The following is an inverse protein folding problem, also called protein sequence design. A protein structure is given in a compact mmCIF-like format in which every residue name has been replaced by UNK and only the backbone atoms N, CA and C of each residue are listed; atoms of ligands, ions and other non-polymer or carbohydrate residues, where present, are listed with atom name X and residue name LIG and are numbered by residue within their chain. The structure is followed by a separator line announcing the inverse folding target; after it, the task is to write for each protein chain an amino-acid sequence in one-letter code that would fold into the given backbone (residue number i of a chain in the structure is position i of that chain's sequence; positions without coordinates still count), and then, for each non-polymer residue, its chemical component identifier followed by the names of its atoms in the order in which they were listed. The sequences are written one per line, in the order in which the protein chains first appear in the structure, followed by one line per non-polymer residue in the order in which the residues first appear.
data_IF_084073058633
#
_entry.id   IF_084073058633
#
_cell.length_a   1.000
_cell.length_b   1.000
_cell.length_c   1.000
_cell.angle_alpha   90.00
_cell.angle_beta   90.00
_cell.angle_gamma   90.00
#
_symmetry.space_group_name_H-M   'P 1'
#
loop_
_entity.id
_entity.type
_entity.pdbx_description
1 polymer ?
#
# COMPACT_ATOMS: atom_id res chain seq x y z
N UNK A 1 1.09 -41.86 0.79
CA UNK A 1 0.70 -40.32 1.82
C UNK A 1 -0.32 -39.86 0.16
N UNK A 2 -0.95 -38.78 0.85
CA UNK A 2 -1.86 -38.39 -0.10
C UNK A 2 -1.96 -37.70 -1.03
N UNK A 3 -1.00 -37.81 -2.25
CA UNK A 3 -0.71 -36.60 -2.95
C UNK A 3 -1.87 -35.89 -4.02
N UNK A 4 -2.90 -36.54 -4.22
CA UNK A 4 -4.31 -36.42 -4.77
C UNK A 4 -4.83 -35.18 -3.74
N UNK A 5 -4.40 -35.08 -3.00
CA UNK A 5 -5.41 -33.96 -2.35
C UNK A 5 -4.16 -32.76 -1.85
N UNK A 6 -3.14 -32.88 -2.51
CA UNK A 6 -2.30 -31.48 -2.58
C UNK A 6 -2.36 -31.54 -3.76
N UNK A 7 -2.38 -32.12 -4.83
CA UNK A 7 -2.55 -31.80 -6.56
C UNK A 7 -4.52 -30.61 -6.09
N UNK A 8 -5.32 -31.04 -5.68
CA UNK A 8 -6.55 -30.80 -5.79
C UNK A 8 -6.52 -29.33 -5.01
N UNK A 9 -5.93 -29.10 -3.67
CA UNK A 9 -5.41 -27.88 -2.85
C UNK A 9 -4.58 -27.20 -3.29
N UNK A 10 -3.62 -27.45 -4.66
CA UNK A 10 -2.82 -26.58 -5.23
C UNK A 10 -3.90 -25.86 -6.24
N UNK A 11 -4.20 -26.76 -6.91
CA UNK A 11 -4.94 -26.12 -7.89
C UNK A 11 -6.35 -25.40 -7.75
N UNK A 12 -6.75 -25.21 -6.43
CA UNK A 12 -8.06 -24.58 -5.63
C UNK A 12 -7.19 -23.36 -5.57
N UNK A 13 -6.04 -23.53 -4.85
CA UNK A 13 -5.34 -21.78 -4.28
C UNK A 13 -4.90 -20.84 -5.72
N UNK A 14 -4.72 -22.20 -6.86
CA UNK A 14 -4.19 -21.29 -8.17
C UNK A 14 -5.41 -20.73 -8.46
N UNK A 15 -6.43 -21.52 -8.66
CA UNK A 15 -7.60 -21.34 -9.30
C UNK A 15 -8.50 -19.78 -8.24
N UNK A 16 -8.42 -19.98 -7.13
CA UNK A 16 -8.72 -18.77 -6.18
C UNK A 16 -7.95 -17.65 -6.67
N UNK A 17 -6.63 -17.85 -6.34
CA UNK A 17 -6.07 -16.60 -7.10
C UNK A 17 -5.90 -15.85 -8.49
N UNK A 18 -6.40 -16.39 -9.27
CA UNK A 18 -6.69 -16.38 -10.53
C UNK A 18 -7.89 -15.49 -10.59
N UNK A 19 -9.09 -16.01 -9.72
CA UNK A 19 -10.54 -15.04 -9.84
C UNK A 19 -10.35 -14.05 -8.53
N UNK A 20 -9.14 -14.20 -7.93
CA UNK A 20 -8.88 -13.29 -7.10
C UNK A 20 -8.98 -11.56 -7.65
N UNK A 21 -9.99 -10.47 -7.54
CA UNK A 21 -9.75 -9.02 -8.56
C UNK A 21 -8.58 -8.40 -8.28
N UNK A 22 -7.59 -8.57 -8.92
CA UNK A 22 -6.48 -7.54 -8.26
C UNK A 22 -7.21 -6.04 -8.59
N UNK A 23 -7.54 -5.29 -6.93
CA UNK A 23 -8.24 -3.88 -6.89
C UNK A 23 -7.32 -3.00 -7.74
N UNK A 24 -6.81 -2.14 -8.34
CA UNK A 24 -5.52 -1.22 -8.62
C UNK A 24 -6.33 -0.23 -8.24
N UNK A 25 -6.27 -0.16 -6.54
CA UNK A 25 -6.17 1.31 -5.54
C UNK A 25 -5.01 2.36 -5.86
N UNK A 26 -4.50 1.61 -6.67
CA UNK A 26 -3.05 2.92 -6.74
C UNK A 26 -3.42 4.32 -6.33
N UNK A 27 -4.66 4.63 -7.38
CA UNK A 27 -4.77 6.34 -6.92
C UNK A 27 -5.64 6.46 -5.67
N UNK A 28 -5.69 5.45 -4.74
CA UNK A 28 -6.18 6.04 -3.20
C UNK A 28 -5.01 5.09 -2.46
N UNK A 29 -4.21 4.28 -2.62
CA UNK A 29 -3.57 3.02 -1.72
C UNK A 29 -2.53 4.31 -1.02
N UNK A 30 -2.44 4.29 -0.17
CA UNK A 30 -1.63 4.65 1.08
C UNK A 30 -0.42 4.04 2.00
N UNK A 31 0.83 4.39 1.40
CA UNK A 31 2.45 3.49 1.54
C UNK A 31 2.73 4.20 2.77
N UNK A 32 2.03 5.20 3.81
CA UNK A 32 2.82 5.45 5.11
C UNK A 32 2.28 5.07 6.40
N UNK A 33 3.31 3.89 6.30
CA UNK A 33 3.17 3.08 7.31
C UNK A 33 4.85 3.31 8.23
N UNK A 34 5.73 4.08 7.84
CA UNK A 34 7.21 4.06 8.76
C UNK A 34 7.78 5.83 8.12
N UNK A 35 8.75 6.47 9.01
CA UNK A 35 9.05 7.94 8.87
C UNK A 35 10.60 7.47 8.11
N UNK A 36 10.99 6.27 8.49
CA UNK A 36 12.46 5.94 8.13
C UNK A 36 11.80 5.54 6.34
N UNK A 37 10.65 5.41 6.07
CA UNK A 37 10.49 4.60 4.79
C UNK A 37 9.90 6.08 4.15
N UNK A 38 9.42 7.07 4.89
CA UNK A 38 8.95 8.15 3.82
C UNK A 38 10.64 8.62 3.64
N UNK A 39 11.82 9.16 4.07
CA UNK A 39 13.04 9.26 4.16
C UNK A 39 13.61 8.42 2.59
N UNK A 40 13.16 7.09 2.62
CA UNK A 40 13.53 6.59 1.53
C UNK A 40 12.15 6.57 -0.17
N UNK A 41 12.12 7.18 0.48
CA UNK A 41 10.57 7.08 -0.44
C UNK A 41 9.55 5.25 -0.68
N UNK A 42 9.78 4.92 0.68
CA UNK A 42 9.72 3.43 1.05
C UNK A 42 10.59 2.55 -0.07
N UNK A 43 11.07 2.66 -0.45
CA UNK A 43 12.02 1.57 -1.34
C UNK A 43 12.40 0.69 -0.49
N UNK A 44 12.78 -0.50 -0.72
CA UNK A 44 13.68 -1.27 -0.27
C UNK A 44 12.53 -1.69 1.10
N UNK A 45 11.24 -1.20 1.18
CA UNK A 45 10.80 -1.82 2.94
C UNK A 45 10.44 -3.18 2.99
N UNK A 46 10.80 -3.97 1.51
CA UNK A 46 10.20 -5.65 2.55
C UNK A 46 11.74 -5.91 2.32
N UNK A 47 13.13 -5.72 2.58
CA UNK A 47 13.75 -5.82 2.67
C UNK A 47 15.05 -5.63 3.91
N UNK A 48 14.20 -3.93 3.92
CA UNK A 48 14.92 -3.50 5.05
C UNK A 48 14.14 -2.95 6.45
N UNK A 49 15.19 -4.07 7.66
CA UNK A 49 14.73 -4.28 9.04
C UNK A 49 14.89 -2.61 10.17
N UNK A 50 15.03 -1.56 9.28
CA UNK A 50 15.55 -0.62 10.40
C UNK A 50 14.38 -0.33 11.40
N UNK A 51 13.64 -0.34 10.91
CA UNK A 51 12.29 -0.21 11.81
C UNK A 51 10.84 -1.67 11.71
N UNK A 52 10.73 -1.71 13.46
CA UNK A 52 9.44 -2.51 13.21
C UNK A 52 8.46 -2.35 12.42
N UNK A 53 8.47 -1.37 11.87
CA UNK A 53 7.16 -1.25 10.82
C UNK A 53 7.26 -1.70 9.82
N UNK A 54 8.10 -1.70 9.09
CA UNK A 54 8.64 -2.78 8.45
C UNK A 54 8.52 -3.93 8.20
N UNK A 55 8.19 -4.50 9.52
CA UNK A 55 7.30 -5.87 9.60
C UNK A 55 5.68 -6.03 9.12
N UNK A 56 5.01 -4.98 8.81
CA UNK A 56 3.83 -4.55 8.27
C UNK A 56 3.73 -4.82 6.88
N UNK A 57 5.07 -4.07 6.16
CA UNK A 57 4.88 -4.46 5.06
C UNK A 57 5.57 -5.65 4.23
N UNK A 58 6.40 -6.73 4.78
CA UNK A 58 6.76 -7.85 4.79
C UNK A 58 7.31 -8.51 6.58
N UNK A 59 6.27 -9.89 6.54
CA UNK A 59 6.20 -10.19 8.32
C UNK A 59 7.59 -10.81 8.32
N UNK A 60 8.12 -11.56 7.16
CA UNK A 60 9.81 -12.44 7.33
C UNK A 60 10.82 -11.19 8.20
N UNK A 61 10.91 -10.11 8.05
CA UNK A 61 11.48 -9.38 8.59
C UNK A 61 11.49 -8.93 9.92
N UNK A 62 10.37 -9.55 10.79
CA UNK A 62 10.51 -10.22 12.00
C UNK A 62 11.37 -10.84 12.51
N UNK A 63 12.19 -11.60 11.89
CA UNK A 63 13.12 -12.64 11.93
C UNK A 63 14.53 -12.09 11.80
N UNK A 64 14.36 -10.72 12.19
CA UNK A 64 15.87 -10.30 12.02
C UNK A 64 15.55 -9.28 13.51
N UNK A 65 14.73 -9.32 14.36
CA UNK A 65 14.53 -8.69 15.91
C UNK A 65 14.62 -9.76 16.17
N UNK A 66 16.15 -9.71 17.38
CA UNK A 66 16.27 -10.45 18.59
C UNK A 66 15.57 -10.10 19.97
N UNK A 67 14.91 -9.33 19.68
CA UNK A 67 14.28 -8.77 21.42
C UNK A 67 13.02 -8.09 20.54
N UNK A 68 11.58 -8.10 21.81
CA UNK A 68 10.71 -6.95 21.32
C UNK A 68 11.16 -5.42 21.15
N UNK A 69 10.06 -5.25 19.71
CA UNK A 69 10.64 -3.99 19.23
C UNK A 69 9.15 -2.96 19.00
N UNK A 70 9.45 -1.66 18.83
CA UNK A 70 8.22 -1.04 19.25
C UNK A 70 8.33 0.71 18.18
N UNK A 71 7.46 0.36 16.99
CA UNK A 71 7.72 1.90 16.57
C UNK A 71 6.35 2.59 16.23
N UNK A 72 6.49 3.55 16.71
CA UNK A 72 5.28 4.79 16.34
C UNK A 72 5.57 5.95 15.87
N UNK A 73 4.83 6.77 15.19
CA UNK A 73 5.21 7.91 13.85
C UNK A 73 3.60 7.75 13.18
N UNK A 74 3.51 9.18 12.75
CA UNK A 74 2.47 9.86 12.05
C UNK A 74 3.28 10.51 10.64
N UNK A 75 2.13 10.63 9.54
CA UNK A 75 2.87 11.44 8.31
C UNK A 75 1.76 12.16 8.05
N UNK A 76 1.70 13.31 8.09
CA UNK A 76 1.08 14.26 7.31
C UNK A 76 1.23 14.77 5.83
N UNK A 77 0.01 14.48 5.14
CA UNK A 77 -0.15 14.76 3.41
C UNK A 77 -0.74 15.98 3.47
N UNK A 78 -0.25 16.89 2.89
CA UNK A 78 -0.59 18.44 2.37
C UNK A 78 -0.77 17.97 0.83
N UNK A 79 -1.76 17.87 0.19
CA UNK A 79 -2.49 17.49 -1.17
C UNK A 79 -2.85 18.56 -1.87
N UNK A 80 -1.78 19.11 -2.90
CA UNK A 80 -2.42 20.42 -4.08
C UNK A 80 -2.70 20.04 -5.25
N UNK A 81 -4.72 19.78 -5.51
CA UNK A 81 -5.00 19.43 -6.39
C UNK A 81 -6.09 20.48 -6.71
N UNK A 82 -5.50 20.52 -8.04
CA UNK A 82 -6.38 21.42 -8.81
C UNK A 82 -7.33 21.09 -10.04
N UNK A 83 -8.67 21.26 -10.48
CA UNK A 83 -9.44 21.08 -11.84
C UNK A 83 -9.13 22.02 -12.62
N UNK A 84 -8.97 21.74 -13.53
CA UNK A 84 -9.08 23.09 -14.89
C UNK A 84 -9.90 22.33 -16.33
N UNK A 85 -11.27 23.32 -16.70
CA UNK A 85 -11.59 22.54 -17.91
C UNK A 85 -12.89 23.34 -18.22
N UNK A 86 -13.58 23.08 -19.81
CA UNK A 86 -14.89 23.25 -19.87
C UNK A 86 -15.88 22.07 -20.54
N UNK A 87 -17.24 22.12 -19.77
CA UNK A 87 -17.75 21.23 -19.78
C UNK A 87 -18.17 21.45 -21.55
N UNK A 88 -18.72 20.12 -21.88
CA UNK A 88 -19.56 20.06 -23.48
C UNK A 88 -20.79 21.36 -23.62
N UNK A 89 -21.14 21.55 -22.69
CA UNK A 89 -22.83 22.31 -22.24
C UNK A 89 -21.72 23.93 -22.18
N UNK A 90 -20.24 24.48 -22.45
CA UNK A 90 -19.61 25.22 -22.00
C UNK A 90 -19.75 26.22 -20.68
N UNK A 91 -19.96 25.63 -19.47
CA UNK A 91 -19.76 25.99 -18.01
C UNK A 91 -18.08 25.53 -17.91
N UNK A 92 -17.44 26.36 -17.58
CA UNK A 92 -16.61 26.04 -16.67
C UNK A 92 -16.57 25.00 -15.85
N UNK A 93 -15.24 24.21 -15.03
CA UNK A 93 -15.17 23.05 -14.77
C UNK A 93 -14.14 23.38 -13.45
N UNK A 94 -13.38 24.63 -13.55
CA UNK A 94 -12.24 24.90 -12.35
C UNK A 94 -13.01 24.56 -11.09
N UNK A 95 -11.93 24.24 -10.53
CA UNK A 95 -12.11 23.65 -8.83
C UNK A 95 -10.84 23.94 -8.92
N UNK A 96 -10.61 24.84 -7.35
CA UNK A 96 -8.97 24.51 -7.15
C UNK A 96 -9.48 24.38 -5.48
N UNK A 97 -8.17 23.28 -5.58
CA UNK A 97 -7.88 22.99 -4.35
C UNK A 97 -9.27 21.73 -3.46
N UNK A 98 -8.94 20.91 -4.25
CA UNK A 98 -10.36 19.90 -4.53
C UNK A 98 -10.31 18.56 -3.21
N UNK A 99 -8.91 18.89 -2.65
CA UNK A 99 -8.26 17.91 -1.48
C UNK A 99 -8.03 18.27 -0.44
N UNK A 100 -8.74 19.94 0.25
CA UNK A 100 -8.04 20.58 1.26
C UNK A 100 -7.74 19.62 2.27
N UNK A 101 -6.47 20.70 2.88
CA UNK A 101 -5.97 19.81 4.05
C UNK A 101 -6.90 20.02 5.40
N UNK A 102 -7.71 19.46 6.34
CA UNK A 102 -8.52 19.11 7.69
C UNK A 102 -7.93 20.15 8.64
#
# INVERSE_FOLDING_TARGET
MRQKNLFTKSALAAAVALLSSNVNAAGFQLNEFSAAGLGRAYSGEGAIADTPASASRNPALLSMYDRPAMSIGGVFIDPDVDISGRSPSGQSLNAKNIAPTA
#
